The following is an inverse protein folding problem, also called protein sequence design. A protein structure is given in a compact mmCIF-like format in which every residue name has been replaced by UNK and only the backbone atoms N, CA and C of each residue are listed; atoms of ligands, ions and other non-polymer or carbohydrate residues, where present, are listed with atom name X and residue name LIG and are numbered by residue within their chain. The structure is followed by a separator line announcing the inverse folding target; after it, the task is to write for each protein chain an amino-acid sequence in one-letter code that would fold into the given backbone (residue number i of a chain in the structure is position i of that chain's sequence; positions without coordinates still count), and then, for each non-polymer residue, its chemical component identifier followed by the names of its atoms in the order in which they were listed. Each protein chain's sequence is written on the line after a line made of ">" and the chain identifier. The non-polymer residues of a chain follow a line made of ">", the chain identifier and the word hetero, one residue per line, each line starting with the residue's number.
data_IF_141516365422
#
_entry.id   IF_141516365422
#
_cell.length_a   1.000
_cell.length_b   1.000
_cell.length_c   1.000
_cell.angle_alpha   90.00
_cell.angle_beta   90.00
_cell.angle_gamma   90.00
#
_symmetry.space_group_name_H-M   'P 1'
#
loop_
_entity.id
_entity.type
_entity.pdbx_description
1 polymer ?
#
# COMPACT_ATOMS: atom_id res chain seq x y z
N UNK A 1 16.35 8.67 -20.57
CA UNK A 1 16.85 7.68 -20.10
C UNK A 1 15.75 7.25 -19.30
N UNK A 2 14.26 6.45 -19.32
CA UNK A 2 13.24 6.00 -19.03
C UNK A 2 12.81 4.31 -19.49
N UNK A 3 13.99 3.97 -17.69
CA UNK A 3 13.97 2.23 -17.79
C UNK A 3 12.24 1.61 -17.91
N UNK A 4 11.96 1.01 -19.18
CA UNK A 4 10.89 0.62 -19.21
C UNK A 4 11.38 -0.54 -17.80
N UNK A 5 10.17 -0.70 -16.66
CA UNK A 5 10.36 -1.76 -15.94
C UNK A 5 9.47 -2.88 -16.91
N UNK A 6 9.88 -3.63 -17.50
CA UNK A 6 9.28 -5.29 -17.94
C UNK A 6 9.40 -6.13 -16.35
N UNK A 7 8.29 -6.00 -15.91
CA UNK A 7 8.22 -6.89 -14.60
C UNK A 7 7.61 -7.88 -15.30
N UNK A 8 8.33 -9.09 -15.40
CA UNK A 8 7.36 -10.67 -15.91
C UNK A 8 6.72 -10.46 -14.76
N UNK A 9 5.46 -11.58 -14.88
CA UNK A 9 4.02 -11.72 -14.61
C UNK A 9 2.98 -10.75 -14.30
N UNK A 10 1.68 -11.12 -13.99
CA UNK A 10 0.62 -10.37 -13.98
C UNK A 10 0.33 -9.41 -13.01
N UNK A 11 1.45 -8.60 -12.42
CA UNK A 11 0.98 -7.61 -11.61
C UNK A 11 1.58 -6.60 -12.51
N UNK A 12 0.90 -5.95 -13.61
CA UNK A 12 1.13 -4.85 -13.88
C UNK A 12 1.41 -3.78 -12.70
N UNK A 13 2.41 -2.88 -12.96
CA UNK A 13 2.43 -1.41 -12.23
C UNK A 13 1.52 -0.37 -12.37
N UNK A 14 0.41 -0.35 -12.10
CA UNK A 14 -1.04 0.52 -12.33
C UNK A 14 -0.14 1.20 -11.49
N UNK A 15 -0.57 3.15 -11.69
CA UNK A 15 -0.39 4.02 -10.54
C UNK A 15 -1.14 4.02 -9.19
N UNK A 16 -2.66 3.19 -9.46
CA UNK A 16 -2.92 2.95 -7.95
C UNK A 16 -2.42 1.42 -6.80
N UNK A 17 -1.46 0.86 -8.34
CA UNK A 17 -0.81 -0.19 -6.80
C UNK A 17 0.65 0.11 -6.67
N UNK A 18 0.81 1.74 -7.67
CA UNK A 18 2.03 1.87 -6.71
C UNK A 18 1.59 3.05 -5.44
N UNK A 19 0.49 3.32 -5.58
CA UNK A 19 -0.39 4.34 -4.32
C UNK A 19 -0.68 3.08 -3.22
N UNK A 20 -0.92 1.96 -3.27
CA UNK A 20 -1.43 0.77 -2.82
C UNK A 20 0.19 0.76 -1.52
N UNK A 21 1.40 0.61 -2.33
CA UNK A 21 2.94 0.73 -1.44
C UNK A 21 3.41 1.21 -1.14
N UNK A 22 3.08 3.06 -1.45
CA UNK A 22 3.01 3.59 -0.48
C UNK A 22 2.84 3.80 0.76
N UNK A 23 1.26 3.72 1.00
CA UNK A 23 0.49 3.93 1.87
C UNK A 23 0.58 2.41 2.91
N UNK A 24 1.17 1.12 2.40
CA UNK A 24 1.84 0.20 2.67
C UNK A 24 3.22 0.51 3.78
N UNK A 25 3.94 1.37 3.21
CA UNK A 25 4.99 1.74 3.71
C UNK A 25 4.71 2.68 5.12
N UNK A 26 3.68 3.25 4.98
CA UNK A 26 3.60 4.43 5.83
C UNK A 26 2.88 3.53 7.16
N UNK A 27 1.63 2.54 6.43
CA UNK A 27 1.59 1.80 7.71
C UNK A 27 2.39 0.61 8.52
N UNK A 28 3.01 0.15 7.58
CA UNK A 28 4.27 -0.69 8.25
C UNK A 28 5.77 -0.26 7.83
N UNK A 29 6.38 0.75 8.41
CA UNK A 29 7.74 0.94 8.51
C UNK A 29 8.11 0.10 8.53
N UNK A 30 9.74 -0.69 8.11
CA UNK A 30 10.48 -1.60 8.24
C UNK A 30 11.63 -1.59 9.93
N UNK A 31 11.31 -0.10 10.74
CA UNK A 31 12.45 0.02 11.70
C UNK A 31 11.66 0.26 12.86
N UNK A 32 9.62 0.01 13.17
CA UNK A 32 9.16 0.74 13.99
C UNK A 32 8.35 -0.50 14.76
N UNK A 33 8.56 -0.71 15.99
CA UNK A 33 7.87 -1.53 16.53
C UNK A 33 6.96 -0.75 17.37
N UNK A 34 6.45 0.39 17.78
CA UNK A 34 5.83 1.06 18.19
C UNK A 34 4.76 1.80 17.10
N UNK A 35 3.86 2.10 17.28
CA UNK A 35 2.29 3.39 16.90
C UNK A 35 3.58 4.36 16.02
N UNK A 36 3.47 3.93 14.51
CA UNK A 36 4.20 4.05 13.40
C UNK A 36 3.99 5.93 13.30
N UNK A 37 4.95 6.67 13.30
CA UNK A 37 5.69 8.18 12.94
C UNK A 37 4.54 7.66 11.45
N UNK A 38 3.30 8.86 11.23
CA UNK A 38 3.10 10.03 11.88
C UNK A 38 2.08 9.65 12.25
N UNK A 39 1.36 8.90 12.66
CA UNK A 39 0.31 8.23 13.68
C UNK A 39 0.82 8.43 15.28
N UNK A 40 -0.39 9.37 15.76
CA UNK A 40 -0.37 9.85 17.38
C UNK A 40 -0.73 8.90 18.09
N UNK A 41 -2.10 8.07 17.75
CA UNK A 41 -2.85 7.00 18.41
C UNK A 41 -2.98 5.52 17.58
N UNK A 42 -3.01 4.26 18.49
CA UNK A 42 -3.49 3.45 17.28
C UNK A 42 -4.48 3.15 16.97
N UNK A 43 -5.69 3.86 17.53
CA UNK A 43 -7.21 4.09 16.53
C UNK A 43 -6.81 4.42 15.13
N UNK A 44 -6.40 5.65 14.82
CA UNK A 44 -5.83 6.13 13.41
C UNK A 44 -5.06 5.18 12.77
N UNK A 45 -4.11 4.39 13.08
CA UNK A 45 -3.09 3.23 12.68
C UNK A 45 -4.04 2.46 12.33
N UNK A 46 -5.19 1.56 13.30
CA UNK A 46 -6.16 0.49 12.83
C UNK A 46 -6.73 1.34 11.70
N UNK A 47 -7.55 2.29 11.42
CA UNK A 47 -8.18 2.70 10.55
C UNK A 47 -7.62 3.27 9.22
N UNK A 48 -6.50 2.93 8.83
CA UNK A 48 -5.86 2.81 7.91
C UNK A 48 -5.68 1.74 7.38
N UNK A 49 -5.08 0.52 8.04
CA UNK A 49 -5.25 -0.73 8.19
C UNK A 49 -6.05 -1.57 7.50
N UNK A 50 -7.33 -0.87 7.97
CA UNK A 50 -8.79 -1.61 7.33
C UNK A 50 -9.06 -0.75 5.76
N UNK A 51 -8.43 0.54 5.90
CA UNK A 51 -8.68 1.10 4.58
C UNK A 51 -7.88 0.65 3.45
N UNK A 52 -6.72 -0.07 3.84
CA UNK A 52 -5.78 -1.01 2.79
C UNK A 52 -6.15 -2.19 2.50
N UNK A 53 -6.99 -2.74 3.24
CA UNK A 53 -7.15 -3.32 3.11
C UNK A 53 -8.48 -3.75 2.28
N UNK A 54 -9.56 -3.11 2.05
CA UNK A 54 -10.72 -2.85 1.43
C UNK A 54 -10.21 -2.30 -0.22
N UNK A 55 -8.98 -1.20 0.28
CA UNK A 55 -8.23 -0.46 -1.52
C UNK A 55 -8.24 -2.03 -1.90
N UNK A 56 -7.38 -2.81 -1.52
CA UNK A 56 -6.59 -4.25 -1.87
C UNK A 56 -7.94 -5.15 -2.57
N UNK A 57 -8.41 -4.71 -1.84
CA UNK A 57 -10.06 -5.78 -2.68
C UNK A 57 -10.57 -5.23 -3.56
N UNK A 58 -10.91 -4.11 -3.80
CA UNK A 58 -11.27 -3.04 -4.51
C UNK A 58 -10.17 -3.00 -5.79
N UNK A 59 -9.07 -2.60 -5.80
CA UNK A 59 -8.24 -3.16 -6.95
C UNK A 59 -8.03 -4.50 -7.63
N UNK A 60 -8.29 -5.50 -7.18
CA UNK A 60 -8.47 -6.87 -7.33
C UNK A 60 -9.51 -6.77 -8.26
N UNK A 61 -11.07 -6.21 -7.69
CA UNK A 61 -11.77 -6.31 -8.49
C UNK A 61 -12.06 -6.05 -9.69
N UNK A 62 -11.51 -4.63 -9.82
CA UNK A 62 -11.08 -4.16 -11.20
C UNK A 62 -10.39 -4.66 -12.12
N UNK A 63 -10.15 -5.56 -12.28
CA UNK A 63 -9.52 -6.85 -13.16
C UNK A 63 -10.08 -7.40 -13.79
N UNK A 64 -11.36 -8.10 -12.79
CA UNK A 64 -12.08 -9.45 -13.42
C UNK A 64 -13.50 -9.18 -14.02
#
# INVERSE_FOLDING_TARGET
>A
MGGIFKHAGTFAITPHKVSLCILLKIYAPPSQISVPFPFSSIPHHNRLGLFLLALTKASSLFYS
#
